data_IF_826176476244
#
_entry.id   IF_826176476244
#
_cell.length_a   1.000
_cell.length_b   1.000
_cell.length_c   1.000
_cell.angle_alpha   90.00
_cell.angle_beta   90.00
_cell.angle_gamma   90.00
#
_symmetry.space_group_name_H-M   'P 1'
#
loop_
_entity.id
_entity.type
_entity.pdbx_description
1 polymer ?
#
# COMPACT_ATOMS: atom_id res chain seq x y z
N UNK A 1 11.69 -11.25 11.33
CA UNK A 1 10.92 -11.60 10.67
C UNK A 1 11.66 -12.56 9.84
N UNK A 2 10.45 -13.59 9.47
CA UNK A 2 11.02 -14.83 8.79
C UNK A 2 10.28 -15.06 8.00
N UNK A 3 10.50 -14.84 6.45
CA UNK A 3 9.76 -15.34 5.55
C UNK A 3 10.11 -16.65 4.76
N UNK A 4 9.52 -17.31 4.25
CA UNK A 4 9.77 -19.31 3.87
C UNK A 4 9.14 -19.22 3.13
N UNK A 5 9.84 -20.14 1.65
CA UNK A 5 9.05 -20.39 0.54
C UNK A 5 9.13 -21.93 0.55
N UNK A 6 8.04 -22.42 0.22
CA UNK A 6 7.19 -23.90 0.40
C UNK A 6 7.11 -23.83 -1.16
N UNK A 7 7.81 -25.08 -1.36
CA UNK A 7 7.84 -26.07 -2.82
C UNK A 7 6.72 -27.17 -2.89
N UNK A 8 5.25 -27.63 -1.90
CA UNK A 8 4.17 -27.95 -1.87
C UNK A 8 3.41 -27.38 -1.02
N UNK A 9 2.56 -26.95 -1.37
CA UNK A 9 0.82 -26.70 -0.42
C UNK A 9 0.96 -27.33 0.99
N UNK A 10 1.25 -28.69 1.19
CA UNK A 10 0.89 -29.07 2.36
C UNK A 10 2.40 -28.67 3.19
N UNK A 11 3.44 -28.24 2.81
CA UNK A 11 4.38 -27.59 3.91
C UNK A 11 4.37 -26.42 4.67
N UNK A 12 3.15 -25.64 3.91
CA UNK A 12 2.87 -24.31 4.43
C UNK A 12 2.85 -24.43 5.97
N UNK A 13 1.76 -25.36 6.48
CA UNK A 13 1.52 -25.14 7.90
C UNK A 13 2.75 -25.86 8.83
N UNK A 14 3.77 -26.69 8.25
CA UNK A 14 4.69 -26.77 9.07
C UNK A 14 6.00 -25.98 8.94
N UNK A 15 6.18 -25.22 8.00
CA UNK A 15 7.02 -23.84 8.09
C UNK A 15 6.32 -22.67 8.66
N UNK A 16 4.32 -22.70 8.89
CA UNK A 16 4.52 -21.46 10.00
C UNK A 16 4.93 -22.09 11.50
N UNK A 17 4.07 -23.50 11.70
CA UNK A 17 4.79 -23.77 12.81
C UNK A 17 6.17 -24.03 13.51
N UNK A 18 6.57 -23.71 12.74
CA UNK A 18 8.00 -23.99 12.53
C UNK A 18 8.83 -22.78 12.95
N UNK A 19 7.83 -21.73 12.79
CA UNK A 19 7.99 -20.18 13.68
C UNK A 19 8.21 -19.23 12.10
N UNK A 20 7.99 -19.33 10.74
CA UNK A 20 7.63 -18.56 9.71
C UNK A 20 6.94 -17.51 10.28
N UNK A 21 7.13 -16.23 9.90
CA UNK A 21 5.83 -14.84 9.78
C UNK A 21 4.92 -15.22 9.02
N UNK A 22 5.78 -15.52 7.40
CA UNK A 22 5.15 -15.15 6.08
C UNK A 22 5.66 -17.16 5.56
N UNK A 23 4.38 -17.62 5.02
CA UNK A 23 5.06 -18.71 3.66
C UNK A 23 4.53 -18.04 2.17
N UNK A 24 5.51 -18.51 1.54
CA UNK A 24 5.11 -18.15 -0.21
C UNK A 24 5.13 -19.00 -0.88
N UNK A 25 3.91 -19.72 -1.58
CA UNK A 25 4.03 -21.03 -2.67
C UNK A 25 4.03 -20.39 -3.62
N UNK A 26 4.93 -20.39 -4.26
CA UNK A 26 5.70 -19.58 -5.98
C UNK A 26 4.22 -20.26 -7.03
N UNK A 27 3.99 -21.81 -6.81
CA UNK A 27 3.20 -22.08 -7.73
C UNK A 27 1.94 -21.53 -7.76
N UNK A 28 1.34 -21.30 -6.72
CA UNK A 28 0.06 -20.72 -6.62
C UNK A 28 -0.13 -19.14 -6.75
N UNK A 29 0.73 -18.61 -6.81
CA UNK A 29 1.14 -17.01 -7.29
C UNK A 29 1.53 -16.94 -8.63
N UNK A 30 2.04 -18.46 -9.15
CA UNK A 30 2.29 -18.36 -10.87
C UNK A 30 0.85 -18.51 -11.58
N UNK A 31 0.08 -19.24 -10.77
CA UNK A 31 -1.10 -19.84 -11.27
C UNK A 31 -2.21 -18.80 -11.10
N UNK A 32 -2.29 -17.75 -10.16
CA UNK A 32 -3.12 -17.17 -10.11
C UNK A 32 -2.61 -15.85 -10.89
N UNK A 33 -1.45 -15.71 -11.15
CA UNK A 33 -0.29 -14.50 -12.09
C UNK A 33 -1.23 -15.28 -13.66
N UNK A 34 -0.82 -16.22 -13.89
CA UNK A 34 -1.14 -16.93 -15.24
C UNK A 34 -3.05 -16.40 -15.60
N UNK A 35 -3.71 -17.00 -14.62
CA UNK A 35 -4.95 -16.33 -15.11
C UNK A 35 -5.22 -15.27 -14.87
N UNK A 36 -4.47 -14.05 -14.56
CA UNK A 36 -5.11 -12.68 -14.52
C UNK A 36 -4.27 -12.63 -15.81
N UNK A 37 -3.50 -12.86 -16.63
CA UNK A 37 -2.98 -12.41 -17.78
C UNK A 37 -3.65 -12.73 -18.50
N UNK A 38 -4.51 -13.77 -18.84
CA UNK A 38 -5.47 -14.18 -19.75
C UNK A 38 -6.65 -13.50 -19.40
N UNK A 39 -7.26 -13.39 -18.33
CA UNK A 39 -7.76 -12.42 -18.12
C UNK A 39 -8.51 -10.83 -18.92
N UNK A 40 -6.98 -10.62 -18.09
CA UNK A 40 -7.43 -8.64 -17.71
C UNK A 40 -5.61 -8.46 -17.85
N UNK A 41 -5.12 -8.94 -18.88
CA UNK A 41 -3.63 -8.57 -19.52
C UNK A 41 -3.08 -6.98 -19.33
N UNK A 42 -3.99 -5.87 -19.44
CA UNK A 42 -3.59 -4.47 -19.74
C UNK A 42 -3.70 -4.38 -17.90
N UNK A 43 -4.56 -5.02 -17.27
CA UNK A 43 -4.55 -4.55 -15.93
C UNK A 43 -2.68 -5.10 -14.97
N UNK A 44 -2.60 -6.34 -15.62
CA UNK A 44 -1.36 -6.96 -15.26
C UNK A 44 -0.21 -6.18 -15.40
N UNK A 45 -0.04 -5.80 -17.05
CA UNK A 45 0.81 -5.16 -17.02
C UNK A 45 1.15 -3.44 -16.53
N UNK A 46 -0.24 -2.69 -16.18
CA UNK A 46 -0.03 -1.72 -15.53
C UNK A 46 0.29 -2.07 -14.29
N UNK A 47 0.40 -2.90 -13.56
CA UNK A 47 0.75 -3.44 -11.91
C UNK A 47 1.83 -4.14 -11.96
N UNK A 48 2.71 -4.59 -12.91
CA UNK A 48 4.15 -4.77 -13.46
C UNK A 48 4.56 -3.73 -13.02
N UNK A 49 4.54 -2.51 -14.45
CA UNK A 49 4.89 -1.17 -14.66
C UNK A 49 4.91 -0.61 -12.89
N UNK A 50 4.13 -1.09 -12.76
CA UNK A 50 3.96 0.48 -11.43
C UNK A 50 4.60 -0.26 -9.91
N UNK A 51 4.06 -1.52 -9.90
CA UNK A 51 4.88 -2.15 -8.56
C UNK A 51 6.41 -2.43 -8.75
N UNK A 52 7.26 -2.97 -10.01
CA UNK A 52 8.51 -2.97 -10.47
C UNK A 52 9.12 -2.16 -10.68
N UNK A 53 8.37 -0.91 -10.64
CA UNK A 53 9.33 0.24 -11.01
C UNK A 53 10.10 0.78 -12.51
N UNK A 54 9.49 0.43 -13.48
CA UNK A 54 10.04 0.12 -14.75
C UNK A 54 9.55 1.35 -15.80
N UNK A 55 8.27 2.74 -14.80
CA UNK A 55 8.10 3.81 -15.66
C UNK A 55 7.73 4.41 -14.41
N UNK A 56 7.64 5.99 -14.46
CA UNK A 56 7.19 6.82 -13.90
C UNK A 56 6.29 6.96 -12.88
N UNK A 57 5.73 5.94 -12.61
CA UNK A 57 4.73 5.57 -11.88
C UNK A 57 4.89 4.98 -10.79
N UNK A 58 4.70 5.20 -9.80
CA UNK A 58 5.13 4.22 -8.68
C UNK A 58 4.32 4.23 -7.28
N UNK A 59 3.95 2.92 -6.73
CA UNK A 59 3.13 2.60 -5.54
C UNK A 59 3.87 2.84 -4.50
N UNK A 60 3.75 3.69 -3.63
CA UNK A 60 4.68 4.31 -2.05
C UNK A 60 3.44 3.95 -1.09
N UNK A 61 3.89 3.32 0.17
CA UNK A 61 3.95 3.47 1.65
C UNK A 61 3.96 4.31 2.20
N UNK A 62 3.66 5.48 2.88
CA UNK A 62 4.00 6.88 3.56
C UNK A 62 2.97 7.16 4.96
N UNK A 63 3.84 6.90 6.09
CA UNK A 63 3.53 6.74 7.64
C UNK A 63 3.24 8.26 7.65
N UNK A 64 2.16 8.25 8.63
CA UNK A 64 2.05 9.84 9.30
C UNK A 64 2.85 9.90 10.60
N UNK A 65 3.92 11.22 10.47
CA UNK A 65 4.86 11.43 11.28
C UNK A 65 3.84 11.88 12.64
N UNK A 66 4.31 11.71 13.40
CA UNK A 66 3.65 12.51 14.55
C UNK A 66 3.62 13.73 14.97
N UNK A 67 4.19 14.51 14.29
CA UNK A 67 4.23 16.27 14.33
C UNK A 67 3.41 16.15 12.99
N UNK A 68 3.20 15.59 12.15
CA UNK A 68 2.37 15.97 11.05
C UNK A 68 0.88 16.75 11.22
N UNK A 69 0.99 17.71 10.76
CA UNK A 69 -0.78 18.17 10.57
C UNK A 69 -2.13 17.77 10.37
N UNK A 70 -1.54 15.92 9.45
CA UNK A 70 -2.77 15.62 9.04
C UNK A 70 -3.12 14.51 10.12
N UNK A 71 -2.34 14.87 11.90
CA UNK A 71 -3.20 14.30 12.92
C UNK A 71 -4.37 14.97 13.28
N UNK A 72 -5.41 13.71 13.08
CA UNK A 72 -6.83 14.52 13.33
C UNK A 72 -7.34 15.02 11.90
N UNK A 73 -6.94 14.93 11.33
CA UNK A 73 -7.74 15.09 9.78
C UNK A 73 -8.15 14.23 9.11
N UNK A 74 -9.96 14.57 8.48
CA UNK A 74 -10.11 13.73 7.65
C UNK A 74 -10.17 13.40 6.56
N UNK A 75 -9.74 11.91 6.03
CA UNK A 75 -9.51 11.42 4.55
C UNK A 75 -9.69 12.16 3.39
N UNK A 76 -11.06 12.84 3.77
CA UNK A 76 -11.50 14.27 2.45
C UNK A 76 -10.93 15.47 2.99
N UNK A 77 -10.64 15.54 4.15
CA UNK A 77 -9.67 16.95 3.79
C UNK A 77 -8.14 16.93 3.35
N UNK A 78 -7.78 15.97 3.37
CA UNK A 78 -6.59 15.29 2.56
C UNK A 78 -6.39 15.22 1.50
N UNK A 79 -7.30 14.76 0.65
CA UNK A 79 -7.72 14.93 -0.99
C UNK A 79 -8.14 15.97 -1.36
N UNK A 80 -8.14 16.81 0.09
CA UNK A 80 -8.31 18.49 -0.96
C UNK A 80 -6.83 19.10 -1.21
N UNK A 81 -6.28 18.40 0.08
CA UNK A 81 -4.64 19.19 0.04
C UNK A 81 -3.82 18.19 -0.79
N UNK A 82 -4.57 17.19 -1.43
CA UNK A 82 -2.91 16.24 -1.93
C UNK A 82 -2.90 17.30 -3.93
N UNK A 83 -1.92 17.10 -4.22
CA UNK A 83 -2.08 17.22 -5.56
C UNK A 83 -2.34 16.58 -6.48
N UNK A 84 -3.40 17.08 -7.85
CA UNK A 84 -4.14 16.17 -8.70
C UNK A 84 -3.45 15.09 -9.03
N UNK A 85 -1.99 14.95 -9.29
CA UNK A 85 -0.92 13.53 -9.62
C UNK A 85 -0.76 12.86 -8.90
N UNK A 86 -1.33 12.81 -7.81
CA UNK A 86 -1.33 11.81 -6.68
C UNK A 86 -2.77 10.94 -6.55
N UNK A 87 -3.02 10.04 -6.31
CA UNK A 87 -3.72 9.04 -6.24
C UNK A 87 -3.57 8.28 -4.82
N UNK A 88 -4.42 8.63 -3.80
CA UNK A 88 -4.66 7.99 -2.29
C UNK A 88 -5.38 6.51 -2.67
N UNK A 89 -5.15 5.39 -2.48
CA UNK A 89 -6.11 4.40 -2.30
C UNK A 89 -6.24 3.56 -1.62
N UNK A 90 -5.95 4.09 -0.13
CA UNK A 90 -6.44 3.75 0.87
C UNK A 90 -5.20 4.63 2.11
N UNK A 91 -5.43 3.71 3.20
CA UNK A 91 -4.93 4.19 4.43
C UNK A 91 -5.17 2.93 5.32
N UNK A 92 -4.25 2.27 5.81
CA UNK A 92 -3.73 1.19 6.70
C UNK A 92 -4.36 1.86 7.87
N UNK A 93 -4.84 1.52 8.92
CA UNK A 93 -4.93 1.83 10.17
C UNK A 93 -4.35 0.82 11.51
N UNK A 94 -3.34 0.83 11.82
CA UNK A 94 -2.20 0.04 12.80
C UNK A 94 -3.36 -0.46 14.18
N UNK A 95 -3.88 0.70 14.52
CA UNK A 95 -4.70 0.58 15.63
C UNK A 95 -5.73 -0.49 15.68
N UNK A 96 -6.44 -0.45 14.49
CA UNK A 96 -7.61 -1.27 14.05
C UNK A 96 -7.76 -2.36 13.51
N UNK A 97 -5.99 -2.63 13.48
CA UNK A 97 -5.79 -3.59 12.39
C UNK A 97 -4.62 -3.25 11.40
N UNK A 98 -4.21 -4.28 10.48
CA UNK A 98 -3.58 -4.10 9.32
C UNK A 98 -4.90 -3.77 8.04
N UNK A 99 -5.68 -3.70 7.98
CA UNK A 99 -6.48 -3.66 6.90
C UNK A 99 -6.10 -2.52 6.04
N UNK A 100 -6.43 -2.12 4.64
CA UNK A 100 -6.17 -1.70 3.75
C UNK A 100 -7.88 -0.54 3.96
N UNK A 101 -7.99 0.06 4.66
CA UNK A 101 -9.17 1.00 4.53
C UNK A 101 -9.52 1.58 2.97
N UNK A 102 -9.77 0.94 1.83
CA UNK A 102 -9.89 2.14 0.71
C UNK A 102 -10.83 3.65 0.54
N UNK A 103 -9.91 4.14 -0.12
CA UNK A 103 -10.19 5.44 0.13
C UNK A 103 -11.90 5.84 -0.40
N UNK A 104 -12.09 4.75 -1.18
CA UNK A 104 -13.12 4.83 -2.39
C UNK A 104 -14.58 4.39 -1.74
N UNK A 105 -14.45 3.66 -0.38
CA UNK A 105 -15.78 3.00 0.56
C UNK A 105 -16.33 3.99 1.56
N UNK A 106 -15.94 5.48 0.97
CA UNK A 106 -17.30 6.49 1.72
C UNK A 106 -17.19 6.68 2.75
N UNK A 107 -16.29 5.55 3.79
CA UNK A 107 -15.84 6.40 5.28
C UNK A 107 -14.62 7.44 5.04
N UNK A 108 -15.21 7.88 5.89
CA UNK A 108 -14.02 9.34 6.08
C UNK A 108 -13.39 9.09 7.43
N UNK A 109 -12.40 8.41 7.03
CA UNK A 109 -11.43 8.04 7.99
C UNK A 109 -10.56 9.17 8.70
N UNK A 110 -10.36 9.46 10.18
CA UNK A 110 -9.77 10.02 10.91
C UNK A 110 -8.09 9.36 11.02
N UNK A 111 -7.66 10.85 10.31
CA UNK A 111 -6.00 10.20 10.13
C UNK A 111 -5.27 10.31 11.31
N UNK A 112 -4.89 9.08 12.06
CA UNK A 112 -3.60 9.45 13.30
C UNK A 112 -2.28 9.02 13.13
N UNK A 113 -1.38 9.14 14.04
CA UNK A 113 0.00 9.12 13.70
C UNK A 113 0.34 7.77 13.61
N UNK A 114 1.41 7.51 13.30
CA UNK A 114 2.29 6.20 12.48
C UNK A 114 0.62 5.19 11.97
N UNK A 115 -0.30 5.78 11.07
CA UNK A 115 -0.85 5.40 10.21
C UNK A 115 0.02 5.37 8.63
N UNK A 116 -0.40 4.44 7.66
CA UNK A 116 0.11 4.37 6.84
C UNK A 116 -0.64 4.72 5.46
N UNK A 117 -0.48 5.72 4.50
CA UNK A 117 -0.89 6.31 3.81
C UNK A 117 -0.98 4.84 2.54
N UNK A 118 -1.35 4.61 1.43
CA UNK A 118 -0.86 4.27 0.44
C UNK A 118 -1.28 4.78 -0.95
N UNK A 119 -0.51 5.55 -1.65
CA UNK A 119 -0.49 6.14 -2.88
C UNK A 119 0.29 5.73 -4.17
N UNK A 120 -0.13 6.56 -4.92
CA UNK A 120 0.04 6.44 -6.38
C UNK A 120 0.23 7.50 -6.72
N UNK A 121 1.09 7.78 -7.59
CA UNK A 121 1.92 8.47 -8.69
C UNK A 121 3.69 8.95 -8.77
N UNK A 122 3.80 10.07 -9.57
CA UNK A 122 5.24 10.04 -10.05
C UNK A 122 6.22 10.24 -8.97
N UNK A 123 7.31 9.62 -8.96
CA UNK A 123 8.56 9.61 -8.03
C UNK A 123 8.82 10.41 -7.18
N UNK A 124 8.72 11.98 -7.67
CA UNK A 124 8.68 13.54 -7.82
C UNK A 124 7.77 13.86 -6.82
N UNK A 125 6.34 13.62 -7.17
CA UNK A 125 5.09 13.43 -6.42
C UNK A 125 5.11 13.69 -5.18
N UNK A 126 5.51 12.11 -5.29
CA UNK A 126 5.35 11.00 -3.84
C UNK A 126 6.18 12.01 -2.73
N UNK A 127 7.53 12.17 -3.42
CA UNK A 127 8.72 12.93 -2.52
C UNK A 127 8.54 14.16 -2.24
N UNK A 128 7.18 15.14 -3.11
CA UNK A 128 7.45 16.28 -2.40
C UNK A 128 5.73 16.00 -1.32
N UNK A 129 5.17 15.26 -1.55
CA UNK A 129 3.56 14.89 -0.43
C UNK A 129 4.45 13.96 0.77
N UNK A 130 5.84 13.66 1.08
CA UNK A 130 6.22 13.15 2.10
C UNK A 130 7.02 14.08 2.58
N UNK A 131 7.37 15.10 2.03
CA UNK A 131 7.56 16.15 2.39
C UNK A 131 6.72 17.45 3.07
N UNK A 132 5.37 17.63 2.49
CA UNK A 132 4.29 18.34 3.08
C UNK A 132 3.87 17.47 3.89
N UNK A 133 3.85 16.02 4.55
CA UNK A 133 2.60 16.16 5.32
C UNK A 133 4.22 15.52 6.47
N UNK A 134 5.23 16.01 6.37
CA UNK A 134 6.41 16.47 7.36
C UNK A 134 6.51 17.06 8.03
N UNK A 135 5.49 18.77 7.52
CA UNK A 135 5.54 19.74 7.98
C UNK A 135 4.32 20.16 9.42
N UNK A 136 4.71 20.77 10.52
CA UNK A 136 4.04 20.62 11.42
C UNK A 136 2.55 21.74 11.41
N UNK A 137 2.42 22.25 9.84
CA UNK A 137 1.47 23.08 9.69
C UNK A 137 0.63 22.81 8.42
N UNK A 138 -0.15 22.90 8.01
CA UNK A 138 -1.23 22.63 6.63
C UNK A 138 -0.68 23.48 5.10
N UNK A 139 -0.47 23.29 4.34
CA UNK A 139 0.13 24.20 3.37
C UNK A 139 -0.66 25.34 3.23
#
# INVERSE_FOLDING_TARGET
RIVAVCQAPEAAPKLLAAGADKVVDPYEISCARVHELVQRPEVVELLEQTVFGMQDLNVAEITIPRHSWLHGVHLSGLRKAMNQNLILLGVVDLERGRDLIFSTRGIDHKLDCDDVLVVIGARSEIDAFRELIERAAPP
#
